data_IF_589587507619
#
_entry.id   IF_589587507619
#
_cell.length_a   1.000
_cell.length_b   1.000
_cell.length_c   1.000
_cell.angle_alpha   90.00
_cell.angle_beta   90.00
_cell.angle_gamma   90.00
#
_symmetry.space_group_name_H-M   'P 1'
#
loop_
_entity.id
_entity.type
_entity.pdbx_description
1 polymer ?
#
# COMPACT_ATOMS: atom_id res chain seq x y z
N UNK A 1 -8.56 -61.34 -6.95
CA UNK A 1 -8.97 -60.13 -6.22
C UNK A 1 -7.72 -59.20 -7.25
N UNK A 2 -7.49 -57.70 -7.85
CA UNK A 2 -6.81 -57.07 -8.10
C UNK A 2 -6.57 -55.86 -7.02
N UNK A 3 -5.24 -55.70 -6.47
CA UNK A 3 -4.51 -55.09 -5.16
C UNK A 3 -5.12 -53.21 -5.87
N UNK A 4 -5.68 -53.26 -4.81
CA UNK A 4 -5.98 -51.78 -5.01
C UNK A 4 -4.72 -50.69 -4.52
N UNK A 5 -4.28 -49.49 -5.55
CA UNK A 5 -3.08 -48.52 -5.53
C UNK A 5 -1.74 -49.30 -5.82
N UNK A 6 -2.23 -50.05 -7.46
CA UNK A 6 -0.93 -51.09 -7.96
C UNK A 6 -1.54 -50.32 -9.33
N UNK A 7 0.12 -49.88 -9.91
CA UNK A 7 0.13 -50.07 -11.23
C UNK A 7 0.13 -50.70 -12.23
N UNK A 8 -0.37 -51.59 -13.25
CA UNK A 8 -0.26 -52.51 -13.71
C UNK A 8 0.44 -52.47 -14.74
N UNK A 9 1.46 -53.17 -15.24
CA UNK A 9 2.83 -52.91 -16.13
C UNK A 9 2.72 -54.10 -16.89
N UNK A 10 1.94 -53.91 -19.01
CA UNK A 10 1.58 -55.16 -19.46
C UNK A 10 2.30 -54.76 -20.62
N UNK A 11 2.84 -56.25 -21.39
CA UNK A 11 3.29 -56.00 -23.05
C UNK A 11 2.31 -56.14 -23.79
N UNK A 12 2.43 -55.17 -24.99
CA UNK A 12 1.05 -55.88 -25.53
C UNK A 12 1.78 -55.51 -27.04
N UNK A 13 1.78 -56.76 -27.70
CA UNK A 13 2.95 -56.65 -29.05
C UNK A 13 4.21 -55.23 -28.47
N UNK A 14 4.55 -54.64 -29.53
CA UNK A 14 5.62 -53.67 -29.61
C UNK A 14 5.40 -52.75 -28.67
N UNK A 15 4.17 -52.78 -27.57
CA UNK A 15 3.48 -51.34 -27.20
C UNK A 15 3.66 -52.06 -25.52
N UNK A 16 4.09 -51.23 -24.43
CA UNK A 16 3.74 -51.36 -22.97
C UNK A 16 2.69 -50.81 -22.15
N UNK A 17 1.44 -50.92 -21.43
CA UNK A 17 0.65 -50.75 -21.19
C UNK A 17 0.78 -50.48 -19.75
N UNK A 18 0.38 -48.77 -19.52
CA UNK A 18 0.79 -48.95 -18.16
C UNK A 18 -0.90 -48.80 -17.29
N UNK A 19 -1.90 -49.18 -16.75
CA UNK A 19 -2.95 -49.07 -16.19
C UNK A 19 -3.09 -48.77 -14.24
N UNK A 20 -4.02 -47.90 -14.08
CA UNK A 20 -4.23 -47.52 -12.61
C UNK A 20 -5.54 -47.40 -12.58
N UNK A 21 -6.45 -48.11 -12.40
CA UNK A 21 -7.91 -48.02 -11.84
C UNK A 21 -8.42 -48.05 -13.63
N UNK A 22 -8.61 -46.96 -13.71
CA UNK A 22 -9.76 -46.33 -15.65
C UNK A 22 -8.61 -45.86 -16.46
N UNK A 23 -7.36 -45.26 -15.96
CA UNK A 23 -6.44 -44.81 -16.76
C UNK A 23 -5.78 -45.62 -17.19
N UNK A 24 -5.13 -45.55 -18.35
CA UNK A 24 -4.76 -46.47 -19.39
C UNK A 24 -3.23 -45.60 -20.14
N UNK A 25 -1.84 -45.40 -19.99
CA UNK A 25 -1.01 -44.68 -20.80
C UNK A 25 0.10 -46.39 -21.31
N UNK A 26 -0.55 -45.84 -23.14
CA UNK A 26 0.06 -46.41 -23.98
C UNK A 26 1.36 -45.90 -24.37
N UNK A 27 3.18 -47.17 -24.50
CA UNK A 27 4.27 -46.70 -24.24
C UNK A 27 4.20 -47.46 -25.84
N UNK A 28 4.82 -46.28 -27.00
CA UNK A 28 4.78 -46.96 -28.41
C UNK A 28 6.00 -47.42 -28.14
N UNK A 29 6.31 -48.38 -29.18
CA UNK A 29 7.78 -49.42 -29.56
C UNK A 29 8.89 -49.33 -28.47
N UNK A 30 8.70 -49.50 -27.21
CA UNK A 30 9.30 -49.69 -26.47
C UNK A 30 9.54 -51.28 -25.89
N UNK A 31 10.53 -51.91 -25.49
CA UNK A 31 10.67 -52.90 -24.68
C UNK A 31 10.17 -53.05 -23.30
N UNK A 32 9.85 -54.40 -22.80
CA UNK A 32 8.50 -54.27 -21.88
C UNK A 32 9.97 -53.66 -20.55
N UNK A 33 11.23 -54.37 -20.49
CA UNK A 33 12.23 -53.83 -19.46
C UNK A 33 13.10 -52.50 -19.42
N UNK A 34 13.08 -52.28 -20.93
CA UNK A 34 13.21 -50.90 -20.57
C UNK A 34 12.09 -49.87 -19.99
N UNK A 35 10.66 -50.18 -20.37
CA UNK A 35 9.64 -49.24 -20.21
C UNK A 35 9.79 -49.23 -18.24
N UNK A 36 9.52 -50.69 -17.91
CA UNK A 36 9.63 -50.76 -16.73
C UNK A 36 10.62 -50.10 -15.95
N UNK A 37 12.01 -50.26 -16.60
CA UNK A 37 13.06 -49.69 -15.46
C UNK A 37 12.54 -47.65 -15.45
N UNK A 38 12.25 -47.78 -17.19
CA UNK A 38 11.54 -45.61 -16.75
C UNK A 38 10.59 -45.47 -15.82
N UNK A 39 9.62 -46.31 -15.94
CA UNK A 39 8.26 -46.54 -14.61
C UNK A 39 8.98 -46.27 -13.31
N UNK A 40 9.87 -47.11 -13.13
CA UNK A 40 10.18 -47.48 -11.29
C UNK A 40 11.15 -45.87 -11.44
N UNK A 41 12.18 -46.21 -12.44
CA UNK A 41 12.24 -44.50 -11.77
C UNK A 41 12.14 -43.14 -11.69
N UNK A 42 10.46 -43.22 -12.72
CA UNK A 42 9.95 -41.78 -11.90
C UNK A 42 9.04 -42.31 -10.84
N UNK A 43 9.05 -43.46 -10.12
CA UNK A 43 8.72 -44.02 -8.77
C UNK A 43 9.79 -43.42 -7.87
N UNK A 44 10.61 -43.97 -8.11
CA UNK A 44 11.81 -43.72 -7.46
C UNK A 44 12.33 -42.46 -6.90
N UNK A 45 11.76 -40.97 -8.25
CA UNK A 45 12.40 -39.78 -8.26
C UNK A 45 11.11 -39.03 -7.44
N UNK A 46 9.58 -39.26 -7.20
CA UNK A 46 8.97 -38.83 -6.59
C UNK A 46 8.82 -39.18 -5.07
N UNK A 47 9.67 -40.38 -4.40
CA UNK A 47 9.41 -40.86 -3.60
C UNK A 47 10.66 -40.40 -2.70
N UNK A 48 11.36 -40.20 -3.40
CA UNK A 48 12.85 -39.67 -2.85
C UNK A 48 12.73 -37.87 -2.71
N UNK A 49 12.03 -37.16 -3.63
CA UNK A 49 11.23 -35.60 -3.35
C UNK A 49 10.57 -36.02 -2.76
N UNK A 50 9.55 -36.31 -2.19
CA UNK A 50 8.62 -36.28 -1.35
C UNK A 50 9.08 -37.00 0.04
N UNK A 51 9.93 -37.72 0.24
CA UNK A 51 10.85 -37.66 1.43
C UNK A 51 11.68 -36.65 1.56
N UNK A 52 12.07 -36.51 0.81
CA UNK A 52 12.90 -34.74 0.68
C UNK A 52 12.56 -33.26 1.44
N UNK A 53 10.95 -33.09 0.61
CA UNK A 53 10.36 -32.49 1.65
C UNK A 53 9.29 -32.47 2.60
N UNK A 54 9.00 -33.68 2.97
CA UNK A 54 8.73 -33.74 4.22
C UNK A 54 9.67 -33.62 5.26
N UNK A 55 10.71 -34.13 5.22
CA UNK A 55 11.96 -33.71 5.96
C UNK A 55 12.20 -32.64 6.44
N UNK A 56 11.91 -31.66 5.21
CA UNK A 56 12.58 -30.28 5.24
C UNK A 56 10.96 -29.53 5.67
N UNK A 57 10.02 -29.91 5.69
CA UNK A 57 8.80 -29.53 6.53
C UNK A 57 8.78 -29.31 8.04
N UNK A 58 9.41 -30.94 8.33
CA UNK A 58 9.63 -31.28 9.79
C UNK A 58 10.64 -30.17 10.26
N UNK A 59 11.80 -29.52 9.72
CA UNK A 59 12.47 -28.34 10.08
C UNK A 59 12.18 -27.41 9.56
N UNK A 60 10.85 -27.10 9.63
CA UNK A 60 10.44 -25.72 9.23
C UNK A 60 11.45 -24.99 7.74
N UNK A 61 11.78 -25.54 7.15
CA UNK A 61 12.71 -24.64 6.04
C UNK A 61 11.64 -24.92 4.53
N UNK A 62 11.35 -24.15 4.26
CA UNK A 62 10.19 -23.49 3.07
C UNK A 62 11.25 -23.45 1.70
N UNK A 63 12.24 -23.05 2.49
CA UNK A 63 13.13 -22.51 0.70
C UNK A 63 13.99 -23.60 0.48
N UNK A 64 14.12 -24.72 1.63
CA UNK A 64 14.49 -26.29 0.85
C UNK A 64 13.54 -26.55 -0.06
N UNK A 65 12.15 -26.89 0.96
CA UNK A 65 11.24 -27.53 -0.01
C UNK A 65 10.95 -26.69 -1.58
N UNK A 66 11.20 -25.38 -1.37
CA UNK A 66 10.84 -24.60 -3.05
C UNK A 66 11.95 -25.33 -3.77
N UNK A 67 13.46 -25.36 -3.80
CA UNK A 67 14.28 -25.46 -3.83
C UNK A 67 14.34 -27.13 -4.55
N UNK A 68 13.94 -27.96 -3.53
CA UNK A 68 13.61 -29.49 -4.17
C UNK A 68 12.55 -29.39 -5.12
N UNK A 69 11.53 -28.69 -5.10
CA UNK A 69 10.24 -28.85 -5.90
C UNK A 69 10.03 -28.36 -7.26
N UNK A 70 11.95 -28.06 -7.95
CA UNK A 70 12.11 -26.78 -9.21
C UNK A 70 11.87 -28.30 -10.04
N UNK A 71 12.44 -29.39 -9.55
CA UNK A 71 12.94 -30.21 -10.62
C UNK A 71 10.95 -31.25 -11.09
N UNK A 72 10.59 -30.90 -10.44
CA UNK A 72 8.75 -31.02 -10.69
C UNK A 72 8.37 -30.52 -11.68
N UNK A 73 8.50 -28.80 -11.11
CA UNK A 73 7.57 -27.76 -11.87
C UNK A 73 7.96 -27.42 -12.46
N UNK A 74 9.45 -26.87 -12.61
CA UNK A 74 9.73 -26.12 -14.08
C UNK A 74 9.56 -24.60 -13.55
N UNK A 75 9.15 -24.09 -13.33
CA UNK A 75 7.95 -22.68 -13.11
C UNK A 75 8.49 -22.21 -11.70
N UNK A 76 8.28 -20.59 -11.89
CA UNK A 76 8.60 -19.85 -10.56
C UNK A 76 7.72 -20.33 -9.00
N UNK A 77 8.34 -20.30 -8.19
CA UNK A 77 7.33 -20.97 -7.10
C UNK A 77 7.55 -19.49 -5.88
N UNK A 78 6.32 -19.25 -5.51
CA UNK A 78 6.39 -18.49 -3.86
C UNK A 78 5.54 -18.79 -2.89
N UNK A 79 6.34 -19.20 -1.55
CA UNK A 79 5.27 -19.18 -0.39
C UNK A 79 5.50 -17.95 0.27
N UNK A 80 4.17 -17.52 0.81
CA UNK A 80 4.19 -16.32 1.04
C UNK A 80 3.29 -16.94 2.81
N UNK A 81 3.04 -16.04 3.81
CA UNK A 81 2.27 -16.13 5.05
C UNK A 81 0.98 -15.66 5.15
N UNK A 82 0.46 -16.08 6.27
CA UNK A 82 -1.18 -15.12 6.30
C UNK A 82 -0.86 -13.74 6.21
N UNK A 83 -0.45 -13.28 6.39
CA UNK A 83 -0.37 -11.35 5.99
C UNK A 83 0.15 -11.15 4.50
N UNK A 84 0.65 -12.71 3.74
CA UNK A 84 1.22 -12.06 2.72
C UNK A 84 2.51 -11.64 2.23
N UNK A 85 3.60 -12.11 3.32
CA UNK A 85 5.18 -11.69 3.11
C UNK A 85 5.42 -12.79 2.49
N UNK A 86 6.39 -12.62 1.85
CA UNK A 86 7.22 -13.41 1.32
C UNK A 86 8.41 -14.51 2.60
N UNK A 87 8.01 -15.84 2.77
CA UNK A 87 8.64 -17.08 3.83
C UNK A 87 9.73 -17.13 2.76
N UNK A 88 9.52 -18.15 1.20
CA UNK A 88 10.44 -18.69 0.05
C UNK A 88 9.64 -18.40 -1.02
N UNK A 89 11.02 -18.40 -1.97
CA UNK A 89 10.50 -18.70 -3.38
C UNK A 89 11.50 -18.81 -4.46
N UNK A 90 11.26 -19.34 -5.62
CA UNK A 90 12.79 -20.00 -6.41
C UNK A 90 13.53 -18.96 -6.86
N UNK A 91 14.82 -19.21 -6.28
CA UNK A 91 15.85 -18.07 -5.85
C UNK A 91 16.48 -17.82 -7.26
N UNK A 92 16.44 -18.59 -8.42
CA UNK A 92 16.77 -18.26 -9.82
C UNK A 92 15.86 -17.33 -10.36
N UNK A 93 14.83 -16.60 -9.54
CA UNK A 93 14.09 -15.67 -10.33
C UNK A 93 13.97 -14.73 -9.77
N UNK A 94 14.81 -14.28 -8.37
CA UNK A 94 15.25 -13.18 -7.82
C UNK A 94 15.38 -12.14 -8.74
N UNK A 95 16.05 -12.20 -9.42
CA UNK A 95 16.56 -11.04 -10.57
C UNK A 95 15.94 -10.60 -11.90
N UNK A 96 15.16 -11.61 -12.02
CA UNK A 96 14.06 -12.36 -13.14
C UNK A 96 13.19 -12.01 -13.39
N UNK A 97 12.83 -10.51 -14.10
CA UNK A 97 11.51 -10.39 -14.54
C UNK A 97 10.09 -11.22 -15.18
N UNK A 98 9.38 -11.98 -14.13
CA UNK A 98 8.58 -13.19 -14.49
C UNK A 98 7.34 -12.11 -14.63
N UNK A 99 6.76 -11.43 -13.76
CA UNK A 99 5.45 -10.43 -13.84
C UNK A 99 5.46 -8.90 -13.02
N UNK A 100 4.35 -8.26 -13.00
CA UNK A 100 4.42 -7.34 -11.93
C UNK A 100 4.42 -7.39 -10.76
N UNK A 101 3.31 -8.74 -10.62
CA UNK A 101 3.78 -9.38 -9.11
C UNK A 101 4.61 -9.69 -8.94
N UNK A 102 5.27 -10.66 -9.44
CA UNK A 102 6.52 -11.27 -8.51
C UNK A 102 7.62 -9.88 -8.97
N UNK A 103 7.75 -9.06 -9.81
CA UNK A 103 9.02 -8.09 -9.01
C UNK A 103 8.32 -7.42 -8.21
N UNK A 104 7.07 -7.20 -7.98
CA UNK A 104 6.75 -6.33 -5.97
C UNK A 104 7.05 -7.45 -5.28
N UNK A 105 6.51 -8.54 -5.14
CA UNK A 105 7.27 -9.38 -4.30
C UNK A 105 8.92 -9.52 -3.92
N UNK A 106 9.49 -9.39 -5.11
CA UNK A 106 10.83 -10.03 -5.32
C UNK A 106 11.48 -8.15 -4.22
N UNK A 107 10.79 -7.29 -4.33
CA UNK A 107 11.42 -5.67 -4.63
C UNK A 107 10.48 -5.71 -2.90
N UNK A 108 9.68 -5.90 -2.37
CA UNK A 108 8.84 -5.50 -1.20
C UNK A 108 8.98 -6.55 -0.31
N UNK A 109 9.21 -7.84 -0.37
CA UNK A 109 8.90 -8.78 0.47
C UNK A 109 7.20 -9.45 0.79
N UNK A 110 6.20 -8.63 -0.07
CA UNK A 110 5.45 -9.06 0.07
C UNK A 110 4.56 -9.24 -1.27
N UNK A 111 3.10 -9.91 -1.28
CA UNK A 111 2.12 -9.10 -2.40
C UNK A 111 1.73 -7.64 -2.37
N UNK A 112 1.36 -6.99 -3.59
CA UNK A 112 0.57 -5.98 -4.15
C UNK A 112 -0.41 -6.17 -3.55
N UNK A 113 -0.81 -4.61 -3.27
CA UNK A 113 -2.41 -4.43 -2.26
C UNK A 113 -3.30 -5.13 -3.53
N UNK A 114 -2.97 -4.88 -4.97
CA UNK A 114 -4.05 -5.32 -6.29
C UNK A 114 -4.01 -6.57 -6.27
N UNK A 115 -3.17 -7.67 -6.05
CA UNK A 115 -3.17 -8.81 -6.05
C UNK A 115 -4.04 -9.12 -4.87
N UNK A 116 -4.06 -8.83 -3.61
CA UNK A 116 -4.50 -8.96 -2.31
C UNK A 116 -6.06 -8.81 -2.82
N UNK A 117 -6.27 -7.18 -3.43
CA UNK A 117 -7.63 -6.89 -3.66
C UNK A 117 -8.56 -8.05 -4.73
N UNK A 118 -8.12 -8.43 -5.65
CA UNK A 118 -7.84 -9.37 -6.87
C UNK A 118 -8.62 -11.03 -6.38
N UNK A 119 -7.78 -11.16 -5.50
CA UNK A 119 -7.54 -12.55 -4.53
C UNK A 119 -8.86 -12.36 -3.86
N UNK A 120 -9.31 -11.69 -3.50
CA UNK A 120 -10.93 -11.45 -2.29
C UNK A 120 -11.75 -11.61 -3.08
N UNK A 121 -11.78 -10.60 -4.02
CA UNK A 121 -13.24 -10.59 -4.57
C UNK A 121 -13.62 -11.73 -5.53
N UNK A 122 -12.40 -12.99 -5.98
CA UNK A 122 -12.74 -13.88 -6.72
C UNK A 122 -13.12 -14.78 -5.07
N UNK A 123 -12.30 -15.09 -4.15
CA UNK A 123 -12.82 -15.62 -3.31
C UNK A 123 -13.39 -15.56 -2.66
N UNK A 124 -15.03 -14.18 -2.83
CA UNK A 124 -16.07 -13.88 -2.23
C UNK A 124 -17.06 -14.87 -2.63
N UNK A 125 -16.82 -15.30 -3.99
CA UNK A 125 -18.02 -15.98 -5.08
C UNK A 125 -17.75 -17.50 -5.16
N UNK A 126 -16.75 -18.29 -4.82
CA UNK A 126 -16.51 -19.18 -4.83
C UNK A 126 -16.17 -20.35 -3.44
N UNK A 127 -16.78 -20.82 -2.66
CA UNK A 127 -16.88 -21.35 -1.20
C UNK A 127 -15.30 -21.47 -1.03
N UNK A 128 -15.20 -20.81 0.39
CA UNK A 128 -14.08 -20.62 1.17
C UNK A 128 -13.58 -21.88 1.42
N UNK A 129 -13.83 -22.92 1.27
CA UNK A 129 -13.42 -24.07 1.81
C UNK A 129 -12.62 -25.05 0.74
N UNK A 130 -12.47 -25.24 -0.24
CA UNK A 130 -12.32 -25.69 -1.31
C UNK A 130 -10.57 -25.92 -1.07
N UNK A 131 -10.61 -26.86 -0.25
CA UNK A 131 -8.99 -27.22 -0.27
C UNK A 131 -8.48 -27.70 -1.40
N UNK A 132 -7.61 -26.99 -1.97
CA UNK A 132 -6.93 -27.34 -3.21
C UNK A 132 -6.20 -25.95 -4.13
N UNK A 133 -5.10 -26.43 -5.05
CA UNK A 133 -4.91 -26.21 -6.04
C UNK A 133 -5.64 -25.44 -7.03
N UNK A 134 -6.16 -23.88 -6.78
CA UNK A 134 -6.41 -23.36 -8.20
C UNK A 134 -6.28 -22.26 -8.88
N UNK A 135 -6.35 -22.79 -10.24
CA UNK A 135 -5.55 -22.19 -11.50
C UNK A 135 -6.36 -20.39 -11.31
N UNK A 136 -5.44 -19.68 -11.66
CA UNK A 136 -5.88 -18.15 -12.22
C UNK A 136 -5.81 -17.94 -12.71
N UNK A 137 -6.46 -17.21 -13.90
CA UNK A 137 -6.48 -16.56 -15.40
C UNK A 137 -6.74 -15.17 -15.44
N UNK A 138 -5.07 -14.39 -15.68
CA UNK A 138 -5.43 -13.14 -15.65
C UNK A 138 -6.04 -12.28 -16.81
N UNK A 139 -6.59 -11.90 -17.54
CA UNK A 139 -6.89 -10.85 -18.67
C UNK A 139 -5.67 -10.20 -18.79
N UNK A 140 -5.40 -9.45 -18.07
CA UNK A 140 -4.26 -8.08 -17.96
C UNK A 140 -2.82 -8.86 -17.73
N UNK A 141 -2.51 -8.20 -19.47
CA UNK A 141 -1.24 -8.97 -20.00
C UNK A 141 0.25 -8.62 -18.64
N UNK A 142 0.41 -8.07 -17.90
CA UNK A 142 0.61 -7.55 -17.06
C UNK A 142 1.09 -8.75 -15.50
N UNK A 143 0.16 -10.10 -15.59
CA UNK A 143 -0.02 -10.81 -14.64
C UNK A 143 -0.05 -11.93 -15.75
N UNK A 144 1.10 -12.75 -15.25
CA UNK A 144 0.75 -14.67 -15.44
C UNK A 144 -0.31 -15.47 -14.96
N UNK A 145 -0.85 -16.18 -15.90
CA UNK A 145 -1.63 -17.04 -15.51
C UNK A 145 -0.63 -17.85 -14.00
N UNK A 146 -1.55 -18.55 -12.88
CA UNK A 146 -0.79 -18.98 -12.01
C UNK A 146 -1.88 -20.07 -11.62
N UNK A 147 -1.11 -21.19 -10.79
CA UNK A 147 -2.06 -22.22 -9.65
C UNK A 147 -1.39 -21.94 -8.61
N UNK A 148 -2.61 -21.13 -7.60
CA UNK A 148 -2.24 -21.08 -6.00
C UNK A 148 -3.24 -21.99 -5.12
N UNK A 149 -2.60 -22.06 -4.18
CA UNK A 149 -3.22 -23.01 -3.04
C UNK A 149 -3.27 -21.87 -1.63
N UNK A 150 -4.54 -22.36 -0.88
CA UNK A 150 -4.29 -21.55 0.58
C UNK A 150 -4.31 -22.29 1.39
N UNK A 151 -3.15 -22.55 2.42
CA UNK A 151 -3.03 -23.45 3.33
C UNK A 151 -4.15 -22.94 4.91
N UNK A 152 -4.13 -23.77 5.24
CA UNK A 152 -4.83 -24.22 6.34
C UNK A 152 -4.38 -25.45 7.64
N UNK A 153 -4.77 -24.35 8.33
CA UNK A 153 -4.67 -25.34 10.15
C UNK A 153 -5.55 -24.70 10.76
N UNK A 154 -5.99 -25.73 11.51
CA UNK A 154 -7.70 -25.93 12.25
C UNK A 154 -8.46 -24.68 11.70
N UNK A 155 -8.32 -24.49 10.45
CA UNK A 155 -9.86 -23.37 9.95
C UNK A 155 -8.91 -21.93 9.80
N UNK A 156 -7.57 -22.14 10.71
CA UNK A 156 -7.50 -20.50 10.57
C UNK A 156 -6.04 -21.02 9.06
N UNK A 157 -6.22 -19.51 8.12
CA UNK A 157 -5.58 -19.51 7.01
C UNK A 157 -4.02 -19.12 8.00
N UNK A 158 -2.92 -20.04 7.67
CA UNK A 158 -1.40 -19.68 7.53
C UNK A 158 -0.91 -19.56 6.34
N UNK A 159 -1.29 -19.06 5.53
CA UNK A 159 -0.61 -18.38 4.17
C UNK A 159 -1.33 -19.47 2.86
N UNK A 160 -0.10 -18.99 1.79
CA UNK A 160 -0.58 -19.20 0.70
C UNK A 160 0.81 -19.85 -0.42
N UNK A 161 0.64 -20.78 -0.98
CA UNK A 161 1.72 -21.09 -1.98
C UNK A 161 0.92 -20.87 -3.51
N UNK A 162 2.16 -20.29 -4.22
CA UNK A 162 1.44 -19.93 -5.46
C UNK A 162 2.90 -20.34 -6.80
N UNK A 163 2.72 -20.86 -7.83
CA UNK A 163 3.05 -21.55 -8.76
C UNK A 163 2.85 -20.92 -10.20
N UNK A 164 3.68 -20.10 -10.54
CA UNK A 164 3.62 -19.04 -11.96
C UNK A 164 3.58 -19.34 -13.17
N UNK A 165 3.09 -19.37 -13.99
CA UNK A 165 3.05 -19.84 -15.64
C UNK A 165 3.85 -19.26 -16.34
N UNK A 166 4.92 -19.68 -16.10
CA UNK A 166 6.47 -18.95 -17.02
C UNK A 166 6.86 -19.66 -18.09
N UNK A 167 7.72 -20.80 -17.59
CA UNK A 167 8.61 -21.78 -18.44
C UNK A 167 7.84 -23.02 -19.40
N UNK A 168 7.41 -23.30 -18.85
CA UNK A 168 6.22 -24.35 -19.47
C UNK A 168 4.92 -24.41 -19.01
N UNK A 169 3.65 -24.59 -19.96
CA UNK A 169 1.96 -24.37 -19.18
C UNK A 169 1.56 -25.21 -17.99
N UNK A 170 1.39 -24.76 -17.38
CA UNK A 170 0.62 -25.43 -15.86
C UNK A 170 -0.11 -26.63 -16.56
N UNK A 171 -0.49 -27.83 -15.44
CA UNK A 171 -1.46 -29.54 -15.81
C UNK A 171 -1.98 -29.54 -15.09
N UNK A 172 -2.26 -30.38 -15.20
CA UNK A 172 -3.46 -31.41 -13.75
C UNK A 172 -2.35 -32.00 -12.80
N UNK A 173 -0.89 -32.34 -13.14
CA UNK A 173 -0.27 -32.88 -12.03
C UNK A 173 0.40 -31.86 -11.86
N UNK A 174 0.71 -31.07 -11.77
CA UNK A 174 0.93 -29.59 -11.26
C UNK A 174 -0.02 -29.55 -9.66
N UNK A 175 -1.13 -29.49 -10.16
CA UNK A 175 -2.13 -29.24 -8.91
C UNK A 175 -2.01 -29.85 -8.22
N UNK A 176 -1.81 -31.47 -8.44
CA UNK A 176 -1.84 -32.84 -7.18
C UNK A 176 -0.28 -32.54 -6.60
N UNK A 177 0.60 -32.38 -7.25
CA UNK A 177 2.11 -32.10 -6.30
C UNK A 177 1.62 -30.46 -5.44
N UNK A 178 1.45 -29.39 -6.22
CA UNK A 178 1.05 -28.40 -5.14
C UNK A 178 0.22 -28.62 -4.12
N UNK A 179 -1.22 -29.64 -4.45
CA UNK A 179 -1.60 -29.82 -3.55
C UNK A 179 -0.74 -30.85 -2.10
N UNK A 180 -0.03 -31.97 -2.26
CA UNK A 180 0.91 -32.82 -1.70
C UNK A 180 1.54 -31.62 -0.63
N UNK A 181 2.49 -30.37 -1.45
CA UNK A 181 2.97 -29.79 -0.56
C UNK A 181 2.41 -28.81 0.25
N UNK A 182 1.10 -28.59 -0.22
CA UNK A 182 -0.01 -27.67 0.85
C UNK A 182 -0.07 -28.35 2.02
N UNK A 183 -0.16 -29.55 1.96
CA UNK A 183 -0.75 -30.31 2.67
C UNK A 183 0.54 -30.27 4.18
N UNK A 184 2.06 -30.37 3.42
CA UNK A 184 2.69 -30.61 4.49
C UNK A 184 3.09 -29.13 5.01
N UNK A 185 3.12 -28.28 4.17
CA UNK A 185 3.17 -27.10 4.87
C UNK A 185 2.12 -26.14 5.72
N UNK A 186 0.57 -26.93 6.07
CA UNK A 186 -0.38 -26.69 6.55
C UNK A 186 0.11 -26.98 8.28
N UNK A 187 0.40 -28.46 8.40
CA UNK A 187 1.20 -29.02 9.91
C UNK A 187 2.27 -28.99 10.11
N UNK A 188 3.32 -27.87 9.52
CA UNK A 188 4.58 -27.37 9.59
C UNK A 188 4.39 -26.05 9.80
N UNK A 189 3.89 -24.97 8.99
CA UNK A 189 3.45 -23.83 9.38
C UNK A 189 1.96 -23.46 10.62
N UNK A 190 1.36 -25.12 11.01
CA UNK A 190 0.44 -24.65 12.04
C UNK A 190 1.21 -25.16 13.52
N UNK A 191 1.98 -25.85 13.11
CA UNK A 191 2.78 -26.17 14.58
C UNK A 191 3.32 -25.08 15.23
N UNK A 192 4.15 -24.08 14.48
CA UNK A 192 4.71 -22.86 14.92
C UNK A 192 4.11 -21.61 15.22
N UNK A 193 2.71 -22.15 15.19
CA UNK A 193 1.40 -21.30 14.91
C UNK A 193 0.95 -20.03 13.63
N UNK A 194 0.29 -19.25 13.32
CA UNK A 194 -0.17 -18.06 12.57
C UNK A 194 1.44 -17.55 12.86
N UNK A 195 2.34 -17.03 12.48
CA UNK A 195 3.64 -16.30 12.37
C UNK A 195 2.44 -14.82 13.17
N UNK A 196 2.55 -14.49 14.44
CA UNK A 196 1.39 -13.58 15.05
C UNK A 196 1.17 -11.94 13.90
N UNK A 197 0.34 -12.04 13.65
CA UNK A 197 0.31 -10.61 12.45
C UNK A 197 1.18 -9.69 13.41
N UNK A 198 2.28 -9.37 12.78
CA UNK A 198 3.27 -8.31 13.42
C UNK A 198 2.43 -7.34 14.17
N UNK A 199 2.64 -7.70 15.52
CA UNK A 199 1.84 -7.97 16.47
C UNK A 199 0.86 -6.66 16.53
N UNK A 200 -0.82 -7.40 16.32
CA UNK A 200 -1.76 -6.35 15.08
C UNK A 200 -2.36 -5.86 16.89
N UNK A 201 -1.38 -4.84 17.69
CA UNK A 201 -2.03 -3.56 18.27
C UNK A 201 -0.48 -3.61 18.92
N UNK A 202 0.75 -3.58 18.15
CA UNK A 202 1.88 -2.64 18.77
C UNK A 202 0.85 -1.84 19.56
N UNK A 203 1.04 -1.80 21.23
CA UNK A 203 0.71 -0.85 21.86
C UNK A 203 2.18 0.46 21.44
N UNK A 204 1.51 1.33 21.00
CA UNK A 204 1.87 2.50 20.54
C UNK A 204 1.98 3.75 21.53
N UNK A 205 2.62 3.87 22.56
CA UNK A 205 2.66 5.32 22.97
C UNK A 205 2.46 5.86 22.39
N UNK A 206 2.64 6.36 20.79
CA UNK A 206 2.39 7.50 19.94
C UNK A 206 1.05 7.74 19.49
N UNK A 207 0.59 6.38 19.34
CA UNK A 207 -0.82 6.12 19.28
C UNK A 207 -2.15 6.63 20.09
N UNK A 208 -1.87 6.82 21.14
CA UNK A 208 -1.75 6.98 22.49
C UNK A 208 -2.31 8.10 22.67
N UNK A 209 -1.33 9.10 22.89
CA UNK A 209 -0.96 10.68 22.57
C UNK A 209 -1.47 11.24 21.40
N UNK A 210 -1.69 10.83 20.34
CA UNK A 210 -2.49 10.95 19.04
C UNK A 210 -3.93 10.89 19.40
N UNK A 211 -4.61 9.91 20.04
CA UNK A 211 -6.19 9.87 20.78
C UNK A 211 -6.48 10.41 21.86
N UNK A 212 -5.55 11.06 22.63
CA UNK A 212 -5.59 12.16 23.80
C UNK A 212 -5.48 11.29 24.82
N UNK A 213 -5.02 10.23 24.98
CA UNK A 213 -5.07 9.11 25.76
C UNK A 213 -3.33 9.48 26.95
N UNK A 214 -4.09 9.65 28.31
CA UNK A 214 -2.58 10.13 28.78
C UNK A 214 -1.65 8.84 28.88
N UNK A 215 -0.02 9.21 28.45
CA UNK A 215 0.71 8.69 28.77
C UNK A 215 2.04 8.94 29.92
N UNK A 216 2.40 8.02 30.35
CA UNK A 216 3.37 8.41 31.82
C UNK A 216 4.39 8.90 31.24
N UNK A 217 5.19 9.47 31.82
CA UNK A 217 6.42 10.01 31.31
C UNK A 217 7.33 8.85 31.54
N UNK A 218 7.81 8.07 32.29
CA UNK A 218 8.45 6.66 32.36
C UNK A 218 8.13 5.90 30.66
N UNK A 219 6.88 5.91 30.58
CA UNK A 219 6.31 4.80 29.36
C UNK A 219 6.87 5.19 27.85
N UNK A 220 6.64 6.94 28.03
CA UNK A 220 7.05 7.91 26.60
C UNK A 220 8.95 7.87 26.72
N UNK A 221 9.77 8.09 27.64
CA UNK A 221 11.13 7.91 27.53
C UNK A 221 11.69 6.76 27.57
N UNK A 222 11.24 5.38 28.10
CA UNK A 222 11.73 4.32 27.81
C UNK A 222 11.17 4.15 26.19
N UNK A 223 10.11 4.33 25.22
CA UNK A 223 9.79 4.69 24.01
C UNK A 223 10.86 5.36 22.81
N UNK A 224 11.29 6.22 23.49
CA UNK A 224 11.75 7.14 22.93
C UNK A 224 13.65 6.43 22.91
N UNK A 225 13.56 6.15 24.11
CA UNK A 225 15.28 4.99 24.46
C UNK A 225 15.28 4.10 23.27
N UNK A 226 14.39 3.44 22.99
CA UNK A 226 14.54 2.18 22.30
C UNK A 226 14.51 3.07 20.59
N UNK A 227 13.83 3.78 20.34
CA UNK A 227 14.16 4.63 18.83
C UNK A 227 15.60 5.37 19.11
N UNK A 228 16.16 5.21 19.85
CA UNK A 228 17.21 6.46 20.41
C UNK A 228 16.60 7.89 19.60
N UNK A 229 15.78 8.67 19.95
CA UNK A 229 14.76 9.52 20.12
C UNK A 229 14.99 10.09 21.15
N UNK A 230 14.46 11.67 21.32
CA UNK A 230 14.86 12.76 22.03
C UNK A 230 13.51 13.65 22.43
N UNK A 231 12.75 13.91 23.88
CA UNK A 231 12.17 15.07 23.66
C UNK A 231 12.28 16.22 23.35
N UNK A 232 13.43 16.22 23.21
CA UNK A 232 14.41 17.79 22.65
C UNK A 232 14.23 17.88 21.28
N UNK A 233 13.57 16.59 20.49
CA UNK A 233 14.18 16.13 18.88
C UNK A 233 13.12 17.12 18.04
N UNK A 234 12.98 17.16 17.15
CA UNK A 234 11.91 17.62 16.20
C UNK A 234 11.39 16.54 15.22
N UNK A 235 10.25 16.55 15.35
CA UNK A 235 9.06 15.32 14.55
C UNK A 235 8.25 15.84 13.43
N UNK A 236 8.48 15.14 12.78
CA UNK A 236 7.41 14.93 11.42
C UNK A 236 5.69 13.60 11.97
N UNK A 237 5.13 14.28 11.10
CA UNK A 237 4.23 13.16 11.14
C UNK A 237 3.44 13.03 9.06
N UNK A 238 3.33 11.92 8.93
CA UNK A 238 2.64 11.50 7.56
C UNK A 238 1.37 10.52 7.88
N UNK A 239 0.12 10.70 7.06
CA UNK A 239 -0.81 9.74 7.71
C UNK A 239 -0.98 9.37 5.31
N UNK A 240 -0.80 8.03 5.40
CA UNK A 240 -1.20 7.21 4.10
C UNK A 240 -2.68 6.95 4.75
N UNK A 241 -3.17 7.02 3.34
CA UNK A 241 -4.64 6.73 2.72
C UNK A 241 -4.58 5.93 1.70
N UNK A 242 -5.49 5.19 1.15
CA UNK A 242 -5.85 5.04 -0.38
C UNK A 242 -6.25 6.06 -0.94
N UNK A 243 -6.31 5.79 -2.19
CA UNK A 243 -6.83 7.09 -3.14
C UNK A 243 -8.25 7.42 -3.01
N UNK A 244 -9.13 6.49 -2.63
CA UNK A 244 -10.63 6.71 -2.30
C UNK A 244 -10.57 6.45 -0.49
N UNK A 245 -9.91 6.92 -0.01
CA UNK A 245 -10.35 7.64 1.59
C UNK A 245 -9.55 6.17 2.35
N UNK A 246 -10.27 6.17 3.32
CA UNK A 246 -9.61 4.64 4.33
C UNK A 246 -9.10 3.40 3.99
N UNK A 247 -8.19 2.86 4.10
CA UNK A 247 -8.43 1.48 3.96
C UNK A 247 -8.66 0.37 4.74
N UNK A 248 -9.02 -0.82 3.99
CA UNK A 248 -9.26 -1.75 4.88
C UNK A 248 -8.73 -2.81 5.32
N UNK A 249 -8.82 -3.24 6.70
CA UNK A 249 -8.24 -3.60 7.94
C UNK A 249 -6.93 -4.42 7.49
N UNK A 250 -7.10 -5.39 6.42
CA UNK A 250 -5.83 -6.45 6.24
C UNK A 250 -4.66 -5.17 5.27
N UNK A 251 -5.53 -4.18 4.10
CA UNK A 251 -4.30 -3.71 3.36
C UNK A 251 -4.08 -2.76 4.10
N UNK A 252 -4.44 -2.08 5.15
CA UNK A 252 -3.72 -1.41 6.40
C UNK A 252 -2.67 -1.85 7.00
N UNK A 253 -2.69 -2.72 7.48
CA UNK A 253 -1.79 -3.62 8.34
C UNK A 253 -0.31 -4.50 6.82
N UNK A 254 -0.92 -4.57 6.10
CA UNK A 254 0.26 -4.68 4.88
C UNK A 254 0.82 -3.69 4.56
N UNK A 255 0.35 -2.45 4.02
CA UNK A 255 1.06 -1.18 4.06
C UNK A 255 1.73 -0.38 5.05
N UNK A 256 1.47 -0.84 6.11
CA UNK A 256 2.54 -0.38 7.49
C UNK A 256 3.45 -1.18 7.35
N UNK A 257 3.28 -2.61 7.33
CA UNK A 257 4.66 -3.60 7.22
C UNK A 257 5.42 -2.98 6.43
N UNK A 258 4.60 -2.80 5.02
CA UNK A 258 5.85 -2.87 3.74
C UNK A 258 6.37 -1.19 4.03
N UNK A 259 5.79 -0.01 4.57
CA UNK A 259 6.49 0.86 5.04
C UNK A 259 7.85 0.98 5.96
N UNK A 260 7.35 0.03 6.93
CA UNK A 260 8.39 -0.36 8.00
C UNK A 260 9.24 -0.86 7.66
N UNK A 261 9.70 -2.00 6.79
CA UNK A 261 10.96 -2.51 5.80
C UNK A 261 11.68 -1.25 5.02
N UNK A 262 11.37 -0.35 4.77
CA UNK A 262 11.81 0.73 3.99
C UNK A 262 12.27 1.57 5.16
N UNK A 263 12.10 1.81 6.31
CA UNK A 263 12.28 2.91 7.24
C UNK A 263 11.96 2.23 8.86
N UNK A 264 13.44 1.45 8.92
CA UNK A 264 13.71 1.31 10.15
C UNK A 264 13.96 2.37 11.16
N UNK A 265 14.23 3.28 10.82
CA UNK A 265 14.30 4.43 12.14
C UNK A 265 12.82 5.07 12.44
N UNK A 266 11.55 4.86 11.69
CA UNK A 266 10.44 5.61 11.98
C UNK A 266 9.43 4.66 12.56
N UNK A 267 8.69 5.09 13.22
CA UNK A 267 7.24 4.72 13.83
C UNK A 267 6.36 4.53 13.08
N UNK A 268 5.59 3.17 12.88
CA UNK A 268 4.72 2.92 11.56
C UNK A 268 3.61 2.24 12.76
N UNK A 269 2.40 2.62 12.30
CA UNK A 269 1.86 2.21 13.06
C UNK A 269 -0.13 2.45 12.22
N UNK A 270 -1.14 1.82 12.56
CA UNK A 270 -2.56 1.93 12.27
C UNK A 270 -3.19 2.70 12.57
N UNK A 271 -3.99 4.00 12.41
CA UNK A 271 -4.99 4.78 13.03
C UNK A 271 -5.97 5.13 12.27
N UNK A 272 -7.38 5.15 12.87
CA UNK A 272 -8.27 5.83 12.03
C UNK A 272 -8.49 4.66 10.46
N UNK A 273 -8.32 3.73 10.17
CA UNK A 273 -8.39 3.07 8.68
C UNK A 273 -7.03 3.99 7.78
N UNK A 274 -6.07 4.69 8.12
CA UNK A 274 -4.53 5.11 7.84
C UNK A 274 -3.53 5.03 8.32
N UNK A 275 -2.24 4.53 7.74
CA UNK A 275 -0.83 4.34 8.01
C UNK A 275 -0.77 5.63 8.54
N UNK A 276 0.03 5.47 9.91
CA UNK A 276 0.83 6.86 10.40
C UNK A 276 1.75 6.41 10.39
N UNK A 277 3.09 7.37 10.17
CA UNK A 277 4.62 7.26 9.72
C UNK A 277 4.92 8.73 10.60
N UNK A 278 5.61 8.21 12.23
CA UNK A 278 5.98 9.56 13.12
C UNK A 278 7.89 8.97 12.64
N UNK A 279 8.23 10.06 12.53
CA UNK A 279 9.89 9.93 12.29
C UNK A 279 10.60 11.44 12.78
N UNK A 280 11.64 10.92 13.47
CA UNK A 280 13.14 12.01 13.68
C UNK A 280 13.48 12.91 12.65
N UNK A 281 13.49 14.13 12.62
CA UNK A 281 13.99 14.80 11.50
C UNK A 281 15.74 14.70 11.56
N UNK A 282 16.34 14.64 12.62
CA UNK A 282 17.90 14.45 12.84
C UNK A 282 18.01 12.96 12.33
N UNK A 283 17.22 12.24 12.12
CA UNK A 283 17.53 10.61 11.35
C UNK A 283 17.05 10.80 10.05
N UNK A 284 15.75 11.06 9.61
CA UNK A 284 14.98 11.19 8.32
C UNK A 284 14.68 12.77 7.99
N UNK A 285 14.38 12.87 7.00
CA UNK A 285 13.48 14.39 6.39
C UNK A 285 12.33 13.76 5.63
N UNK A 286 11.84 14.93 5.48
CA UNK A 286 10.58 14.98 4.44
C UNK A 286 11.18 14.70 3.24
N UNK A 287 11.92 15.06 2.86
CA UNK A 287 12.49 14.85 1.35
C UNK A 287 12.61 13.92 1.44
N UNK A 288 13.87 13.31 2.10
CA UNK A 288 14.29 11.71 1.93
C UNK A 288 13.12 10.79 2.12
N UNK A 289 12.23 10.74 2.93
CA UNK A 289 11.32 9.93 2.87
C UNK A 289 10.44 10.25 1.60
N UNK A 290 9.98 11.55 1.12
CA UNK A 290 8.97 11.33 0.18
C UNK A 290 10.07 10.89 -1.48
N UNK A 291 11.49 11.06 -1.42
CA UNK A 291 11.95 9.77 -2.57
C UNK A 291 11.76 8.89 -2.08
N UNK A 292 12.14 8.33 -1.02
CA UNK A 292 12.54 6.83 -0.72
C UNK A 292 10.95 5.56 -0.80
N UNK A 293 9.61 6.78 -0.51
CA UNK A 293 8.57 6.05 -0.61
C UNK A 293 7.92 6.54 -1.97
N UNK A 294 8.58 6.97 -3.00
CA UNK A 294 7.50 7.44 -4.53
C UNK A 294 7.18 6.76 -4.93
N UNK A 295 8.34 5.52 -5.40
CA UNK A 295 7.56 4.54 -5.91
C UNK A 295 6.25 3.87 -5.05
N UNK A 296 6.64 3.35 -3.85
CA UNK A 296 5.63 2.81 -3.25
C UNK A 296 4.40 3.38 -3.22
N UNK A 297 4.14 4.51 -2.98
CA UNK A 297 2.79 5.51 -2.83
C UNK A 297 2.20 5.41 -4.45
N UNK A 298 2.96 5.52 -5.48
CA UNK A 298 2.09 5.56 -6.53
C UNK A 298 1.56 4.54 -7.21
N UNK A 299 2.69 3.50 -7.11
CA UNK A 299 1.96 2.16 -7.43
C UNK A 299 1.15 1.84 -6.35
N UNK A 300 1.01 2.03 -5.46
CA UNK A 300 -0.12 1.15 -4.21
C UNK A 300 -1.56 2.36 -4.68
N UNK A 301 -1.49 3.45 -5.16
CA UNK A 301 -2.31 4.23 -5.39
C UNK A 301 -2.81 4.77 -4.33
N UNK A 302 -1.75 5.50 -3.20
CA UNK A 302 -1.43 6.10 -2.18
C UNK A 302 -1.70 7.20 -2.05
N UNK A 303 -2.32 7.96 -1.06
CA UNK A 303 -1.97 9.27 -0.96
C UNK A 303 -1.12 9.61 0.82
N UNK A 304 -0.42 10.74 0.66
CA UNK A 304 -0.05 10.84 2.45
C UNK A 304 0.05 12.55 2.68
N UNK A 305 -0.88 12.61 3.40
CA UNK A 305 -1.09 14.08 4.36
C UNK A 305 0.39 14.34 5.00
N UNK A 306 1.02 15.30 4.86
CA UNK A 306 2.01 15.53 5.81
C UNK A 306 1.89 16.81 6.56
N UNK A 307 2.02 16.48 7.89
CA UNK A 307 1.81 17.55 9.08
C UNK A 307 3.19 18.76 8.85
N UNK A 308 3.54 19.83 9.78
CA UNK A 308 4.47 20.53 10.52
C UNK A 308 4.88 19.95 11.09
N UNK A 309 6.72 20.23 10.84
CA UNK A 309 7.37 19.53 12.32
C UNK A 309 7.09 19.68 13.47
N UNK A 310 7.42 19.16 14.83
CA UNK A 310 6.66 19.33 15.63
C UNK A 310 8.09 19.24 16.47
N UNK A 311 8.40 20.64 17.58
CA UNK A 311 9.24 19.97 18.99
C UNK A 311 8.57 19.25 20.03
N UNK A 312 7.56 19.01 19.57
CA UNK A 312 6.51 18.58 21.22
C UNK A 312 5.98 17.61 20.61
N UNK A 313 6.48 16.39 21.51
CA UNK A 313 4.96 14.96 21.08
C UNK A 313 4.31 14.89 21.63
N UNK A 314 4.17 15.63 22.57
CA UNK A 314 2.55 16.09 23.63
C UNK A 314 1.54 16.64 22.77
N UNK A 315 2.18 17.50 21.15
CA UNK A 315 1.04 18.22 20.53
C UNK A 315 0.83 17.15 19.10
N UNK A 316 1.67 16.11 19.17
CA UNK A 316 1.55 15.26 18.03
C UNK A 316 -0.24 15.00 17.09
N UNK A 317 -0.93 14.74 18.48
CA UNK A 317 -2.37 15.21 18.13
C UNK A 317 -2.86 16.32 17.05
N UNK A 318 -2.42 17.34 17.23
CA UNK A 318 -2.53 18.14 16.42
C UNK A 318 -1.73 17.92 14.77
N UNK A 319 -0.85 17.34 15.19
CA UNK A 319 0.12 17.50 13.52
C UNK A 319 -0.64 16.16 12.62
N UNK A 320 -1.34 15.24 13.79
CA UNK A 320 -2.18 13.91 13.16
C UNK A 320 -3.41 14.75 12.16
N UNK A 321 -3.41 16.05 13.16
CA UNK A 321 -4.85 16.45 12.70
C UNK A 321 -4.64 17.25 11.42
N UNK A 322 -3.65 18.09 11.59
CA UNK A 322 -3.28 18.54 10.03
C UNK A 322 -2.86 18.07 9.13
N UNK A 323 -2.87 16.51 9.48
CA UNK A 323 -2.20 15.87 8.25
C UNK A 323 -3.12 15.27 7.73
N UNK A 324 -3.90 15.05 8.05
CA UNK A 324 -5.35 14.49 7.53
C UNK A 324 -5.99 15.55 6.99
N UNK A 325 -6.17 16.90 7.46
CA UNK A 325 -7.01 17.72 7.04
C UNK A 325 -6.09 18.18 5.04
N UNK A 326 -4.68 18.02 5.48
CA UNK A 326 -4.15 18.04 4.23
C UNK A 326 -4.97 17.01 3.08
N UNK A 327 -5.09 16.06 3.68
CA UNK A 327 -5.82 14.94 2.06
C UNK A 327 -7.15 15.20 2.15
N UNK A 328 -7.85 16.20 2.90
CA UNK A 328 -9.60 16.52 2.25
C UNK A 328 -9.57 16.33 1.12
N UNK A 329 -8.94 17.48 0.38
CA UNK A 329 -9.05 18.32 -1.18
C UNK A 329 -8.28 17.32 -1.79
N UNK A 330 -8.39 16.17 -2.46
CA UNK A 330 -7.11 15.70 -2.89
C UNK A 330 -7.61 15.58 -4.61
N UNK A 331 -6.27 16.06 -5.26
CA UNK A 331 -6.15 16.15 -6.79
C UNK A 331 -5.95 14.70 -7.72
N UNK A 332 -5.88 14.47 -8.97
CA UNK A 332 -5.89 13.56 -9.85
C UNK A 332 -3.99 13.79 -9.95
N UNK A 333 -3.06 12.41 -9.47
CA UNK A 333 -2.09 12.50 -9.86
C UNK A 333 -1.28 13.14 -8.89
N UNK A 334 -1.54 13.83 -7.94
CA UNK A 334 -1.40 13.97 -6.86
C UNK A 334 -0.88 13.33 -5.45
N UNK A 335 0.04 12.52 -5.43
CA UNK A 335 0.19 11.81 -3.42
C UNK A 335 0.75 12.60 -2.00
N UNK A 336 1.23 14.00 -2.67
CA UNK A 336 1.91 14.17 -1.42
C UNK A 336 1.49 15.41 -1.34
N UNK A 337 0.63 15.63 -0.16
CA UNK A 337 -0.15 17.01 0.58
C UNK A 337 -0.08 17.43 1.99
N UNK A 338 0.94 18.76 1.36
CA UNK A 338 1.59 19.17 2.70
C UNK A 338 0.72 20.35 2.95
N UNK A 339 0.93 20.37 4.48
CA UNK A 339 -0.20 20.90 5.58
C UNK A 339 0.12 22.09 5.20
N UNK A 340 1.55 22.97 4.84
CA UNK A 340 1.79 24.15 4.87
C UNK A 340 1.30 25.35 4.00
N UNK A 341 0.88 24.92 2.76
CA UNK A 341 0.25 25.90 2.54
C UNK A 341 -1.19 26.08 2.41
N UNK A 342 -1.75 25.15 3.46
CA UNK A 342 -3.52 24.96 3.89
C UNK A 342 -3.63 25.57 5.22
N UNK A 343 -2.43 25.90 6.33
CA UNK A 343 -2.31 25.82 7.06
C UNK A 343 -3.36 27.25 7.63
N UNK A 344 -3.50 28.72 6.72
CA UNK A 344 -4.87 29.19 6.92
C UNK A 344 -5.98 28.97 6.80
N UNK A 345 -6.38 27.88 5.75
CA UNK A 345 -7.80 27.43 5.18
C UNK A 345 -8.04 26.47 6.82
N UNK A 346 -6.62 25.38 7.65
CA UNK A 346 -7.39 24.65 8.58
C UNK A 346 -8.00 25.76 9.84
N UNK A 347 -6.94 27.12 10.03
CA UNK A 347 -7.41 27.82 11.04
C UNK A 347 -9.26 28.39 10.50
N UNK A 348 -9.05 29.31 9.45
CA UNK A 348 -10.79 29.46 9.22
C UNK A 348 -11.49 28.32 9.55
N UNK A 349 -11.32 27.01 8.70
CA UNK A 349 -12.38 26.15 8.89
C UNK A 349 -12.92 25.66 10.02
N UNK A 350 -11.51 25.75 11.09
CA UNK A 350 -11.91 25.23 12.55
C UNK A 350 -12.62 26.27 13.38
N UNK A 351 -12.57 28.09 13.05
CA UNK A 351 -13.24 28.99 13.74
C UNK A 351 -14.87 29.28 13.05
N UNK A 352 -15.77 29.86 14.26
CA UNK A 352 -17.22 30.16 13.59
C UNK A 352 -17.06 31.14 12.84
N UNK A 353 -17.88 30.40 11.33
CA UNK A 353 -18.49 31.29 10.16
C UNK A 353 -18.48 32.79 10.59
N UNK A 354 -19.95 32.93 11.54
CA UNK A 354 -20.24 33.91 12.12
C UNK A 354 -19.35 35.27 12.32
N UNK A 355 -18.16 34.67 13.12
CA UNK A 355 -17.12 35.58 13.63
C UNK A 355 -16.47 36.02 12.40
N UNK A 356 -15.72 35.12 11.56
CA UNK A 356 -14.81 35.12 10.35
C UNK A 356 -15.55 36.30 9.81
N UNK A 357 -16.87 36.11 9.33
CA UNK A 357 -17.22 37.01 8.21
C UNK A 357 -17.47 38.37 8.73
N UNK A 358 -18.09 38.65 10.10
CA UNK A 358 -18.07 39.79 10.88
C UNK A 358 -16.86 40.42 11.14
N UNK A 359 -15.79 39.40 11.33
CA UNK A 359 -14.50 40.60 10.80
C UNK A 359 -13.36 40.45 9.78
N UNK A 360 -13.79 39.89 8.49
CA UNK A 360 -13.89 40.83 7.58
C UNK A 360 -13.46 42.16 7.29
N UNK A 361 -12.10 42.50 6.64
CA UNK A 361 -12.39 44.04 6.05
C UNK A 361 -13.75 44.87 5.35
N UNK A 362 -14.26 45.60 5.97
CA UNK A 362 -14.93 46.24 5.51
C UNK A 362 -15.18 46.63 3.50
N UNK A 363 -14.06 46.74 3.08
CA UNK A 363 -13.99 47.57 1.89
C UNK A 363 -14.25 45.51 1.21
N UNK A 364 -13.56 44.87 1.66
CA UNK A 364 -13.94 43.33 1.11
C UNK A 364 -15.00 43.18 0.71
N UNK A 365 -15.60 43.41 2.09
CA UNK A 365 -17.21 43.08 1.93
C UNK A 365 -18.19 43.41 0.88
N UNK A 366 -17.09 45.10 0.80
CA UNK A 366 -18.38 45.74 0.12
C UNK A 366 -18.09 45.70 -1.55
N UNK A 367 -17.00 45.52 -1.85
CA UNK A 367 -16.31 44.92 -3.04
C UNK A 367 -17.25 43.66 -3.46
N UNK A 368 -17.18 42.37 -2.78
CA UNK A 368 -17.88 41.39 -2.94
C UNK A 368 -19.46 41.54 -2.83
N UNK A 369 -20.18 42.14 -2.20
CA UNK A 369 -21.21 42.49 -1.96
C UNK A 369 -21.92 43.18 -3.43
N UNK A 370 -20.73 44.34 -4.43
CA UNK A 370 -21.04 44.65 -5.25
C UNK A 370 -20.92 43.88 -6.65
N UNK A 371 -20.10 42.95 -6.36
CA UNK A 371 -19.54 41.76 -7.44
C UNK A 371 -20.76 40.64 -7.70
N UNK A 372 -21.21 40.56 -6.58
CA UNK A 372 -23.27 39.77 -6.52
C UNK A 372 -23.90 40.14 -7.31
N UNK A 373 -24.03 41.67 -7.24
CA UNK A 373 -24.66 42.83 -7.98
C UNK A 373 -24.48 43.09 -9.22
N UNK A 374 -23.36 42.91 -9.97
CA UNK A 374 -23.06 43.05 -11.07
C UNK A 374 -21.36 42.39 -11.46
N UNK A 375 -21.57 42.09 -12.11
CA UNK A 375 -20.34 40.91 -12.33
C UNK A 375 -18.75 42.25 -12.89
N UNK A 376 -18.37 42.84 -11.71
CA UNK A 376 -17.50 43.92 -11.61
C UNK A 376 -15.82 43.16 -11.36
N UNK A 377 -15.96 41.90 -11.00
CA UNK A 377 -14.74 40.78 -10.36
C UNK A 377 -13.77 41.85 -9.51
N UNK A 378 -14.51 43.03 -8.74
CA UNK A 378 -13.28 43.68 -7.52
C UNK A 378 -12.89 42.89 -7.38
N UNK A 379 -12.91 41.43 -6.41
CA UNK A 379 -12.78 40.81 -5.66
C UNK A 379 -11.54 40.05 -6.09
N UNK A 380 -11.56 39.26 -6.95
CA UNK A 380 -10.54 39.14 -8.07
C UNK A 380 -9.64 40.26 -8.84
N UNK A 381 -9.63 41.32 -8.63
CA UNK A 381 -9.17 41.98 -9.08
C UNK A 381 -8.27 42.51 -7.83
N UNK A 382 -8.73 42.58 -6.62
CA UNK A 382 -7.78 43.08 -5.59
C UNK A 382 -6.64 41.71 -5.33
N UNK A 383 -7.37 40.69 -5.05
CA UNK A 383 -6.61 39.44 -4.51
C UNK A 383 -5.83 39.68 -5.63
N UNK A 384 -5.94 39.50 -6.75
CA UNK A 384 -4.47 39.40 -8.10
C UNK A 384 -3.93 40.51 -7.89
N UNK A 385 -4.18 41.78 -7.59
CA UNK A 385 -3.28 43.05 -7.01
C UNK A 385 -2.28 42.59 -6.35
N UNK A 386 -3.18 42.32 -4.82
CA UNK A 386 -2.63 41.97 -3.87
C UNK A 386 -1.23 41.29 -3.80
N UNK A 387 -1.56 39.85 -4.20
CA UNK A 387 -0.60 38.58 -4.68
C UNK A 387 0.29 39.38 -5.47
N UNK A 388 0.30 39.65 -6.39
CA UNK A 388 1.35 40.05 -7.20
C UNK A 388 2.09 41.45 -6.78
N UNK A 389 2.35 41.64 -5.52
CA UNK A 389 2.91 42.61 -4.55
C UNK A 389 2.57 43.84 -5.24
N UNK A 390 1.26 43.99 -5.71
CA UNK A 390 1.18 45.64 -6.59
C UNK A 390 1.56 45.66 -7.92
N UNK A 391 1.98 44.81 -8.36
CA UNK A 391 2.65 44.73 -9.97
C UNK A 391 1.35 45.07 -10.84
N UNK A 392 1.41 45.82 -11.01
CA UNK A 392 0.10 45.78 -12.45
C UNK A 392 0.80 45.19 -14.04
N UNK A 393 1.71 44.96 -13.92
CA UNK A 393 2.34 44.23 -14.98
C UNK A 393 1.79 42.49 -14.96
N UNK A 394 2.31 42.17 -13.72
CA UNK A 394 2.15 40.48 -13.62
C UNK A 394 0.53 40.44 -13.26
N UNK A 395 0.24 41.77 -12.78
CA UNK A 395 -1.46 41.42 -12.40
C UNK A 395 -2.20 41.44 -13.60
N UNK A 396 -1.70 42.26 -14.81
CA UNK A 396 -2.52 42.46 -16.04
C UNK A 396 -2.94 41.22 -16.45
N UNK A 397 -1.06 40.71 -16.44
CA UNK A 397 -1.14 39.01 -17.27
C UNK A 397 -1.75 37.84 -16.74
N UNK A 398 -1.89 37.82 -15.08
CA UNK A 398 -2.83 37.17 -14.71
C UNK A 398 -4.34 36.96 -14.76
N UNK A 399 -4.83 38.04 -15.03
CA UNK A 399 -6.23 38.36 -14.94
C UNK A 399 -6.60 37.94 -16.63
N UNK A 400 -5.45 38.89 -17.71
CA UNK A 400 -5.37 38.34 -18.92
C UNK A 400 -6.40 40.01 -19.39
N UNK A 401 -5.92 40.90 -18.74
CA UNK A 401 -6.59 41.86 -19.18
C UNK A 401 -5.50 43.04 -19.51
N UNK A 402 -5.93 43.98 -20.56
CA UNK A 402 -4.84 45.00 -21.11
C UNK A 402 -4.21 45.67 -20.16
N UNK A 403 -3.18 46.51 -19.85
CA UNK A 403 -2.95 47.16 -18.58
C UNK A 403 -3.42 48.36 -18.31
N UNK A 404 -3.98 48.85 -19.27
CA UNK A 404 -4.22 50.28 -19.19
C UNK A 404 -5.79 50.10 -18.45
N UNK A 405 -6.57 48.88 -18.71
CA UNK A 405 -7.99 48.61 -18.35
C UNK A 405 -7.72 48.35 -16.67
N UNK A 406 -6.68 47.77 -16.05
CA UNK A 406 -6.12 47.07 -15.08
C UNK A 406 -5.87 48.60 -14.57
N UNK A 407 -4.93 49.19 -14.70
CA UNK A 407 -4.91 50.72 -14.22
C UNK A 407 -6.11 51.29 -13.40
N UNK A 408 -6.80 51.61 -14.73
CA UNK A 408 -8.45 52.35 -14.55
C UNK A 408 -9.03 51.27 -13.34
N UNK A 409 -8.99 49.98 -13.47
CA UNK A 409 -9.73 48.73 -12.39
C UNK A 409 -9.05 49.49 -11.10
N UNK A 410 -7.84 49.60 -11.15
CA UNK A 410 -7.32 49.86 -9.32
C UNK A 410 -7.31 50.97 -8.96
N UNK A 411 -6.86 52.02 -9.19
CA UNK A 411 -7.11 53.24 -9.59
C UNK A 411 -8.88 53.99 -9.03
N UNK A 412 -9.90 53.05 -9.94
CA UNK A 412 -11.00 52.90 -9.33
C UNK A 412 -11.41 52.48 -8.28
N UNK A 413 -11.03 51.01 -7.76
CA UNK A 413 -10.93 50.84 -6.68
C UNK A 413 -10.11 51.54 -5.52
N UNK A 414 -9.21 51.94 -5.50
CA UNK A 414 -8.20 52.47 -4.54
C UNK A 414 -8.80 53.86 -3.98
N UNK A 415 -9.59 54.67 -4.98
CA UNK A 415 -10.45 55.76 -4.39
C UNK A 415 -11.39 55.45 -3.70
N UNK A 416 -12.10 54.40 -3.78
CA UNK A 416 -13.22 53.78 -3.20
C UNK A 416 -12.81 53.38 -1.25
N UNK A 417 -11.75 52.93 -1.28
CA UNK A 417 -11.30 52.16 -0.17
C UNK A 417 -11.47 53.20 0.70
N UNK A 418 -11.76 52.87 2.49
CA UNK A 418 -11.58 53.55 3.29
C UNK A 418 -10.15 53.48 3.94
N UNK A 419 -9.54 52.94 3.65
CA UNK A 419 -7.85 52.38 4.14
C UNK A 419 -6.91 52.73 3.02
N UNK A 420 -5.67 52.38 3.64
CA UNK A 420 -4.61 52.57 3.18
C UNK A 420 -3.72 51.26 2.89
N UNK A 421 -3.51 50.79 1.27
CA UNK A 421 -2.78 50.37 1.17
C UNK A 421 -1.15 49.96 1.25
N UNK A 422 -0.72 50.99 1.24
CA UNK A 422 0.71 51.44 1.62
C UNK A 422 1.17 50.60 2.74
N UNK A 423 0.33 50.31 3.91
CA UNK A 423 0.06 49.61 5.24
C UNK A 423 0.30 48.14 4.93
N UNK A 424 1.11 47.35 5.23
CA UNK A 424 1.85 46.05 5.24
C UNK A 424 0.05 45.64 5.84
N UNK A 425 0.03 45.62 7.15
CA UNK A 425 -1.10 45.00 8.04
C UNK A 425 -2.65 45.11 7.69
N UNK A 426 -2.86 46.45 6.55
CA UNK A 426 -4.13 46.94 5.58
C UNK A 426 -4.02 45.43 4.92
N UNK A 427 -3.03 45.11 3.81
CA UNK A 427 -2.48 44.36 3.21
C UNK A 427 -2.95 42.69 3.16
N UNK A 428 -2.50 42.30 4.52
CA UNK A 428 -2.24 41.11 5.15
C UNK A 428 -4.23 40.99 5.66
N UNK A 429 -4.64 42.11 6.16
CA UNK A 429 -6.36 41.88 6.49
C UNK A 429 -7.20 41.62 5.22
N UNK A 430 -6.72 42.65 4.64
CA UNK A 430 -7.37 42.28 3.09
C UNK A 430 -7.73 40.96 2.26
N UNK A 431 -6.27 40.26 2.29
CA UNK A 431 -5.84 39.00 1.71
C UNK A 431 -6.39 38.10 2.40
N UNK A 432 -6.74 37.93 3.98
CA UNK A 432 -7.17 36.99 5.07
C UNK A 432 -8.72 37.32 4.37
N UNK A 433 -9.52 38.47 4.58
CA UNK A 433 -10.71 38.54 4.38
C UNK A 433 -10.86 38.19 2.82
N UNK A 434 -10.29 38.12 2.30
CA UNK A 434 -10.59 37.44 0.31
C UNK A 434 -10.61 36.12 0.59
N UNK A 435 -9.62 35.40 0.98
CA UNK A 435 -9.87 34.21 1.35
C UNK A 435 -10.42 33.45 2.55
N UNK A 436 -11.44 34.32 3.74
CA UNK A 436 -12.43 33.85 3.98
C UNK A 436 -13.54 33.63 3.35
N UNK A 437 -13.74 34.25 2.43
CA UNK A 437 -14.87 34.90 1.98
C UNK A 437 -14.99 34.16 0.36
N UNK A 438 -14.18 33.35 0.16
CA UNK A 438 -13.70 31.94 -1.20
C UNK A 438 -14.10 30.81 -0.58
N UNK A 439 -14.09 30.67 0.95
CA UNK A 439 -14.10 29.42 1.61
C UNK A 439 -15.48 28.70 2.25
N UNK A 440 -16.53 30.01 2.07
CA UNK A 440 -18.00 30.12 2.64
C UNK A 440 -18.67 30.51 1.65
N UNK A 441 -18.26 31.00 0.09
CA UNK A 441 -19.11 31.12 -0.75
C UNK A 441 -19.00 29.54 -1.76
#
# INVERSE_FOLDING_TARGET
>A
AYATNCIYVVPRGSDVLCQWENDTIRLKDIQFDEAFEIIQGIFDFYEDWDASITAAAEQGDYQKILDESWHCFHNPMVLLDANCNVLAYSKQYKEVYVDEEWAHLMEYGCSSIDSIRFMRRDCTDQNFFNVGATKYHFERKALSDCLSSFIYYNRAQCGRITLVERNRRLNTGDSQLLDRITRLLAVSMGKTGPAAPPDGDHYSVFRDLIKGIPVSDRELDRQLEVNDWSTEDTYGLWVFQGENGILEEQVLLLTAHMISQQLPHCEIFCLDGGVVLLYNEKKETSDTLKHRLSRFVRHNRMAAGISLPSCFLTDIQYHYRQALFALEERLPDKHYYDFYPRAIDYIIKNSSPDVLLAACHPDILRFHRLDLKQPTERVRTMEAYLNNERSLLHTSEELFVHRNTLVYRIKKMTEELSCNLEEGYTRDYMKLSIRILKLFD
#
